data_IF_648493246903
#
_entry.id   IF_648493246903
#
_cell.length_a   1.000
_cell.length_b   1.000
_cell.length_c   1.000
_cell.angle_alpha   90.00
_cell.angle_beta   90.00
_cell.angle_gamma   90.00
#
_symmetry.space_group_name_H-M   'P 1'
#
loop_
_entity.id
_entity.type
_entity.pdbx_description
1 polymer ?
#
# COMPACT_ATOMS: atom_id res chain seq x y z
N UNK A 1 8.03 -80.88 29.26
CA UNK A 1 8.52 -79.44 30.46
C UNK A 1 9.57 -78.78 29.99
N UNK A 2 9.36 -77.44 30.06
CA UNK A 2 9.93 -76.68 30.89
C UNK A 2 9.94 -75.49 30.63
N UNK A 3 9.13 -74.55 31.47
CA UNK A 3 8.89 -73.55 32.07
C UNK A 3 10.34 -73.04 32.31
N UNK A 4 10.68 -71.60 31.79
CA UNK A 4 11.57 -70.90 32.63
C UNK A 4 11.23 -69.28 32.21
N UNK A 5 11.76 -68.53 32.60
CA UNK A 5 11.07 -67.08 33.00
C UNK A 5 11.92 -66.41 33.11
N UNK A 6 12.06 -64.84 32.58
CA UNK A 6 12.90 -63.82 32.82
C UNK A 6 14.09 -63.48 32.34
N UNK A 7 13.83 -62.35 31.17
CA UNK A 7 14.14 -60.58 31.97
C UNK A 7 13.92 -59.36 30.96
N UNK A 8 12.88 -59.03 32.01
CA UNK A 8 12.80 -57.26 32.02
C UNK A 8 13.76 -56.74 31.13
N UNK A 9 13.34 -55.95 30.05
CA UNK A 9 13.96 -54.58 30.13
C UNK A 9 13.60 -53.61 29.59
N UNK A 10 12.50 -52.44 29.66
CA UNK A 10 12.12 -51.11 29.41
C UNK A 10 12.85 -50.61 28.66
N UNK A 11 12.37 -50.20 27.53
CA UNK A 11 13.13 -48.74 26.58
C UNK A 11 11.41 -48.36 26.45
N UNK A 12 11.32 -47.08 26.79
CA UNK A 12 10.31 -46.14 26.61
C UNK A 12 11.04 -45.82 25.02
N UNK A 13 10.22 -45.42 24.18
CA UNK A 13 10.19 -44.40 22.77
C UNK A 13 8.81 -44.44 22.87
N UNK A 14 8.21 -43.24 23.27
CA UNK A 14 7.40 -42.83 22.97
C UNK A 14 7.78 -41.68 21.05
N UNK A 15 6.98 -42.53 20.47
CA UNK A 15 7.15 -41.79 18.89
C UNK A 15 6.04 -40.80 18.71
N UNK A 16 6.77 -39.39 18.96
CA UNK A 16 6.02 -37.80 18.92
C UNK A 16 6.05 -38.24 17.49
N UNK A 17 4.99 -38.09 16.72
CA UNK A 17 4.18 -37.90 15.73
C UNK A 17 4.50 -36.30 15.33
N UNK A 18 6.13 -35.36 14.85
CA UNK A 18 5.67 -34.65 14.53
C UNK A 18 5.10 -34.11 13.42
N UNK A 19 4.14 -33.53 13.42
CA UNK A 19 3.20 -33.40 12.42
C UNK A 19 3.86 -31.73 12.40
N UNK A 20 4.63 -31.45 11.28
CA UNK A 20 5.50 -29.89 11.16
C UNK A 20 4.28 -29.36 10.02
N UNK A 21 3.46 -28.60 10.98
CA UNK A 21 2.87 -27.29 10.90
C UNK A 21 3.92 -26.33 10.51
N UNK A 22 4.35 -26.24 9.27
CA UNK A 22 4.99 -25.02 8.69
C UNK A 22 4.02 -23.98 8.49
N UNK A 23 4.10 -23.05 10.06
CA UNK A 23 3.32 -22.00 10.14
C UNK A 23 3.94 -20.66 9.38
N UNK A 24 3.57 -20.85 7.85
CA UNK A 24 4.77 -19.51 6.80
C UNK A 24 4.20 -18.42 7.21
N UNK A 25 5.01 -17.40 8.18
CA UNK A 25 5.11 -16.63 8.61
C UNK A 25 4.69 -15.15 7.52
N UNK A 26 3.33 -15.19 7.34
CA UNK A 26 3.10 -14.18 6.85
C UNK A 26 3.30 -12.83 7.40
N UNK A 27 4.79 -12.83 6.77
CA UNK A 27 5.19 -11.11 7.23
C UNK A 27 4.26 -10.15 6.11
N UNK A 28 3.43 -9.32 6.95
CA UNK A 28 2.54 -8.24 6.19
C UNK A 28 3.76 -6.88 5.40
N UNK A 29 3.99 -7.91 4.03
CA UNK A 29 4.53 -7.02 2.91
C UNK A 29 3.98 -5.12 3.43
N UNK A 30 4.55 -4.54 3.37
CA UNK A 30 4.12 -3.12 2.87
C UNK A 30 4.44 -2.80 1.92
N UNK A 31 3.21 -2.81 0.71
CA UNK A 31 2.97 -2.62 -0.16
C UNK A 31 3.13 -1.09 -0.37
N UNK A 32 3.65 -0.87 -1.34
CA UNK A 32 4.30 1.24 -1.80
C UNK A 32 3.12 1.57 -1.68
N UNK A 33 3.19 2.52 -0.84
CA UNK A 33 1.81 3.64 -0.64
C UNK A 33 1.34 3.99 -2.15
N UNK A 34 1.70 3.48 -3.27
CA UNK A 34 1.36 4.49 -4.43
C UNK A 34 -0.19 4.07 -4.76
N UNK A 35 -0.81 2.87 -4.63
CA UNK A 35 -1.70 2.28 -5.08
C UNK A 35 -2.75 2.89 -4.09
N UNK A 36 -2.60 3.44 -3.34
CA UNK A 36 -4.16 4.17 -2.82
C UNK A 36 -4.09 5.26 -2.32
N UNK A 37 -3.42 6.17 -3.73
CA UNK A 37 -3.60 7.88 -3.69
C UNK A 37 -4.53 7.64 -4.80
N UNK A 38 -5.18 8.69 -5.25
CA UNK A 38 -6.03 9.14 -5.98
C UNK A 38 -5.63 9.41 -7.73
N UNK A 39 -4.13 9.55 -7.29
CA UNK A 39 -3.03 9.18 -8.89
C UNK A 39 -2.67 8.02 -8.89
N UNK A 40 -2.77 6.79 -7.83
CA UNK A 40 -2.31 5.60 -8.06
C UNK A 40 -2.52 4.74 -9.40
N UNK A 41 -2.03 3.79 -9.55
CA UNK A 41 -2.83 2.98 -10.65
C UNK A 41 -3.77 2.36 -10.63
N UNK A 42 -4.13 1.77 -9.40
CA UNK A 42 -5.45 1.20 -8.91
C UNK A 42 -6.67 2.26 -9.32
N UNK A 43 -6.43 3.80 -8.64
CA UNK A 43 -7.31 4.64 -9.26
C UNK A 43 -7.68 4.97 -9.87
N UNK A 44 -6.41 5.07 -11.45
CA UNK A 44 -6.56 5.10 -12.56
C UNK A 44 -7.50 4.50 -13.54
N UNK A 45 -7.20 3.21 -12.96
CA UNK A 45 -8.00 2.50 -13.53
C UNK A 45 -9.52 2.00 -13.30
N UNK A 46 -9.63 2.91 -11.90
CA UNK A 46 -11.11 3.08 -11.20
C UNK A 46 -11.81 4.12 -12.09
N UNK A 47 -11.08 5.37 -12.37
CA UNK A 47 -11.55 6.15 -13.69
C UNK A 47 -11.76 5.69 -14.79
N UNK A 48 -10.71 4.90 -15.36
CA UNK A 48 -11.29 4.44 -16.67
C UNK A 48 -12.46 3.70 -16.98
N UNK A 49 -12.57 2.65 -15.65
CA UNK A 49 -13.71 1.43 -15.51
C UNK A 49 -14.95 3.07 -15.65
N UNK A 50 -14.99 3.54 -14.57
CA UNK A 50 -16.27 4.53 -14.52
C UNK A 50 -16.87 5.53 -16.19
N UNK A 51 -15.19 5.64 -16.72
CA UNK A 51 -15.32 6.40 -17.98
C UNK A 51 -16.10 5.87 -19.03
N UNK A 52 -15.70 4.32 -19.23
CA UNK A 52 -16.43 3.22 -20.18
C UNK A 52 -17.24 2.39 -20.07
N UNK A 53 -17.25 2.67 -19.00
CA UNK A 53 -18.56 1.87 -18.40
C UNK A 53 -18.17 0.29 -18.18
N UNK A 54 -16.86 -0.07 -17.94
CA UNK A 54 -16.60 -1.00 -17.97
C UNK A 54 -15.45 -1.85 -16.47
N UNK A 55 -16.48 -2.43 -16.39
CA UNK A 55 -15.62 -2.10 -14.54
C UNK A 55 -14.28 -3.31 -14.15
N UNK A 56 -13.92 -4.19 -15.42
CA UNK A 56 -12.70 -4.90 -15.74
C UNK A 56 -11.61 -4.29 -15.55
N UNK A 57 -11.26 -2.99 -15.96
CA UNK A 57 -10.10 -2.35 -15.74
C UNK A 57 -9.69 -2.64 -14.32
N UNK A 58 -10.49 -2.44 -13.24
CA UNK A 58 -10.47 -3.02 -11.81
C UNK A 58 -10.11 -4.42 -11.21
N UNK A 59 -10.54 -5.35 -12.16
CA UNK A 59 -10.77 -6.51 -11.43
C UNK A 59 -9.31 -7.10 -11.46
N UNK A 60 -8.09 -6.86 -11.88
CA UNK A 60 -6.91 -7.14 -12.40
C UNK A 60 -6.38 -6.99 -10.60
N UNK A 61 -6.70 -5.90 -10.07
CA UNK A 61 -6.54 -5.28 -8.67
C UNK A 61 -6.90 -5.96 -7.68
N UNK A 62 -7.83 -6.89 -7.42
CA UNK A 62 -9.27 -7.46 -6.74
C UNK A 62 -9.09 -8.95 -6.62
N UNK A 63 -8.96 -9.73 -5.65
CA UNK A 63 -9.32 -11.06 -5.38
C UNK A 63 -10.13 -11.76 -6.38
N UNK A 64 -10.18 -12.81 -6.89
CA UNK A 64 -11.73 -13.17 -7.42
C UNK A 64 -12.79 -13.43 -6.30
N UNK A 65 -12.42 -13.81 -4.97
CA UNK A 65 -13.87 -13.31 -4.21
C UNK A 65 -14.17 -12.28 -4.13
N UNK A 66 -13.53 -11.44 -4.14
CA UNK A 66 -14.16 -10.20 -3.72
C UNK A 66 -14.61 -9.09 -5.38
N UNK A 67 -14.61 -10.32 -6.48
CA UNK A 67 -14.90 -9.15 -7.59
C UNK A 67 -16.23 -8.97 -7.70
N UNK A 68 -17.12 -9.75 -7.28
CA UNK A 68 -18.74 -9.85 -6.85
C UNK A 68 -18.97 -8.66 -5.84
N UNK A 69 -18.47 -8.35 -5.11
CA UNK A 69 -17.95 -6.73 -4.25
C UNK A 69 -18.46 -5.55 -4.96
N UNK A 70 -17.13 -5.73 -5.36
CA UNK A 70 -16.73 -4.33 -6.23
C UNK A 70 -17.50 -4.62 -7.37
N UNK A 71 -17.98 -5.24 -8.05
CA UNK A 71 -19.10 -5.03 -9.41
C UNK A 71 -20.13 -4.80 -8.53
N UNK A 72 -20.71 -4.88 -7.75
CA UNK A 72 -21.88 -4.44 -7.04
C UNK A 72 -21.73 -2.77 -6.84
N UNK A 73 -20.50 -2.39 -6.21
CA UNK A 73 -20.11 -1.28 -6.14
C UNK A 73 -20.32 -0.24 -7.33
N UNK A 74 -19.38 -0.93 -8.57
CA UNK A 74 -19.73 -0.03 -9.63
C UNK A 74 -20.93 0.03 -9.90
N UNK A 75 -21.91 -0.93 -10.08
CA UNK A 75 -22.84 -0.98 -10.54
C UNK A 75 -23.70 0.52 -9.51
N UNK A 76 -23.57 0.58 -8.36
CA UNK A 76 -24.20 0.99 -7.71
C UNK A 76 -23.84 2.64 -7.46
N UNK A 77 -22.37 3.22 -8.29
CA UNK A 77 -21.90 4.34 -8.43
C UNK A 77 -22.69 5.33 -9.63
N UNK A 78 -22.28 3.71 -10.81
CA UNK A 78 -23.05 4.31 -12.17
C UNK A 78 -24.16 4.68 -12.03
N UNK A 79 -25.17 4.38 -11.24
CA UNK A 79 -26.73 4.51 -10.98
C UNK A 79 -26.50 6.09 -10.47
N UNK A 80 -26.12 6.61 -9.58
CA UNK A 80 -25.87 8.19 -9.30
C UNK A 80 -24.94 8.84 -9.59
N UNK A 81 -23.75 8.70 -10.40
CA UNK A 81 -22.69 9.46 -11.21
C UNK A 81 -23.11 11.08 -12.07
N UNK A 82 -24.59 10.14 -12.63
CA UNK A 82 -25.19 11.15 -14.09
C UNK A 82 -26.04 12.04 -13.03
N UNK A 83 -26.00 12.13 -12.23
CA UNK A 83 -27.31 13.26 -11.64
C UNK A 83 -26.95 14.66 -11.41
N UNK A 84 -25.65 14.89 -10.71
CA UNK A 84 -24.78 16.00 -10.66
C UNK A 84 -23.60 15.81 -10.88
N UNK A 85 -22.61 17.36 -11.01
CA UNK A 85 -21.01 17.13 -10.55
C UNK A 85 -21.29 16.79 -9.01
N UNK A 86 -21.88 16.81 -8.06
CA UNK A 86 -21.32 16.21 -6.73
C UNK A 86 -22.19 15.03 -6.96
N UNK A 87 -22.82 14.66 -7.32
CA UNK A 87 -23.04 13.35 -7.38
C UNK A 87 -22.03 12.28 -7.91
N UNK A 88 -21.41 12.64 -8.97
CA UNK A 88 -20.21 12.62 -9.72
C UNK A 88 -18.84 11.99 -8.55
N UNK A 89 -18.54 12.72 -8.31
CA UNK A 89 -17.83 13.16 -7.00
C UNK A 89 -17.48 12.17 -6.09
N UNK A 90 -18.95 12.20 -5.25
CA UNK A 90 -18.86 11.59 -4.52
C UNK A 90 -19.37 9.88 -5.19
N UNK A 91 -19.94 9.88 -6.08
CA UNK A 91 -20.07 8.10 -6.48
C UNK A 91 -18.41 7.67 -6.72
N UNK A 92 -17.18 8.59 -7.38
CA UNK A 92 -16.36 8.35 -7.91
C UNK A 92 -15.46 7.76 -6.31
N UNK A 93 -15.40 9.25 -5.74
CA UNK A 93 -14.66 8.71 -4.26
C UNK A 93 -15.57 7.47 -3.58
N UNK A 94 -16.62 7.42 -3.99
CA UNK A 94 -16.91 5.84 -3.05
C UNK A 94 -16.36 4.77 -3.77
N UNK A 95 -16.28 4.78 -5.07
CA UNK A 95 -15.82 3.34 -5.57
C UNK A 95 -14.55 3.06 -5.62
N UNK A 96 -13.50 4.36 -5.54
CA UNK A 96 -12.33 4.74 -5.52
C UNK A 96 -11.91 3.83 -4.24
N UNK A 97 -12.71 4.20 -3.18
CA UNK A 97 -12.08 4.27 -1.84
C UNK A 97 -12.38 2.06 -1.55
N UNK A 98 -13.26 1.71 -2.44
CA UNK A 98 -14.04 0.39 -1.95
C UNK A 98 -12.66 -0.56 -3.28
N UNK A 99 -12.86 -0.07 -4.22
CA UNK A 99 -11.53 -0.89 -5.15
C UNK A 99 -9.89 -0.69 -4.13
N UNK A 100 -9.72 0.39 -3.42
CA UNK A 100 -8.28 0.56 -2.80
C UNK A 100 -8.23 -0.49 -1.56
N UNK A 101 -9.58 -0.05 -0.49
CA UNK A 101 -10.06 -1.12 -0.03
C UNK A 101 -9.75 -2.67 0.05
N UNK A 102 -9.99 -3.13 -0.66
CA UNK A 102 -10.46 -4.49 -1.28
C UNK A 102 -8.91 -4.47 -1.83
N UNK A 103 -8.33 -3.92 -2.32
CA UNK A 103 -6.87 -4.12 -3.20
C UNK A 103 -6.03 -4.20 -1.54
N UNK A 104 -5.58 -3.75 -1.05
CA UNK A 104 -5.11 -3.07 0.22
C UNK A 104 -5.28 -4.10 1.43
N UNK A 105 -6.43 -4.85 1.27
CA UNK A 105 -6.99 -6.18 2.33
C UNK A 105 -5.92 -7.59 1.33
N UNK A 106 -6.15 -7.68 -0.07
CA UNK A 106 -5.58 -8.22 -0.62
C UNK A 106 -4.21 -8.53 -0.45
N UNK A 107 -3.57 -7.23 -0.12
CA UNK A 107 -2.40 -7.27 0.31
C UNK A 107 -1.58 -7.69 1.36
N UNK A 108 -2.62 -7.75 2.06
CA UNK A 108 -2.56 -7.97 3.94
C UNK A 108 -2.23 -6.65 4.62
N UNK A 109 -2.68 -5.99 4.08
CA UNK A 109 -2.33 -4.21 4.61
C UNK A 109 -3.76 -3.69 4.93
N UNK A 110 -3.69 -2.65 5.97
CA UNK A 110 -4.70 -1.96 6.63
C UNK A 110 -5.12 -1.12 5.26
N UNK A 111 -6.68 -0.73 4.94
CA UNK A 111 -7.10 0.63 4.64
C UNK A 111 -7.29 1.67 5.44
N UNK A 112 -6.07 2.49 5.36
CA UNK A 112 -6.60 3.99 5.85
C UNK A 112 -6.74 4.96 5.08
N UNK A 113 -7.55 5.07 4.25
CA UNK A 113 -8.47 5.69 3.60
C UNK A 113 -7.64 6.06 2.16
N UNK A 114 -8.61 6.57 1.43
CA UNK A 114 -8.09 6.71 -0.17
C UNK A 114 -7.10 8.35 -0.14
N UNK A 115 -5.84 7.84 -0.78
CA UNK A 115 -4.70 9.23 0.26
C UNK A 115 -4.92 10.41 -1.65
N UNK A 116 -4.89 11.36 -1.15
CA UNK A 116 -5.26 12.87 -1.98
C UNK A 116 -4.15 13.08 -2.85
N UNK A 117 -4.65 13.53 -4.27
CA UNK A 117 -3.95 13.75 -5.24
C UNK A 117 -2.98 14.63 -5.03
N UNK A 118 -1.50 14.09 -5.37
CA UNK A 118 -0.23 15.00 -4.72
C UNK A 118 0.38 14.35 -3.83
N UNK A 119 -0.20 13.00 -3.16
CA UNK A 119 0.35 12.65 -2.27
C UNK A 119 1.79 12.67 -2.36
N UNK A 120 3.02 12.23 -1.77
CA UNK A 120 4.24 11.87 -2.46
C UNK A 120 4.24 10.57 -2.17
N UNK A 121 4.91 10.21 -3.36
CA UNK A 121 5.54 8.63 -3.61
C UNK A 121 7.04 8.26 -4.05
N UNK A 122 7.47 7.81 -3.27
CA UNK A 122 9.03 7.33 -3.66
C UNK A 122 9.74 7.65 -4.77
N UNK A 123 10.77 7.90 -5.02
CA UNK A 123 11.37 9.03 -6.22
C UNK A 123 11.44 7.27 -7.26
N UNK A 124 11.66 6.21 -6.59
CA UNK A 124 11.82 5.08 -7.01
C UNK A 124 10.68 4.61 -7.37
N UNK A 125 9.60 4.52 -7.24
CA UNK A 125 8.47 3.51 -7.78
C UNK A 125 7.97 5.03 -8.80
N UNK A 126 8.21 6.54 -8.53
CA UNK A 126 7.80 7.76 -10.00
C UNK A 126 8.37 6.69 -10.94
N UNK A 127 10.01 6.55 -10.62
CA UNK A 127 10.62 6.40 -11.87
C UNK A 127 10.34 5.13 -12.29
N UNK A 128 9.73 3.83 -11.23
CA UNK A 128 9.33 2.58 -12.01
C UNK A 128 8.14 2.81 -12.80
N UNK A 129 7.34 3.48 -12.20
CA UNK A 129 6.29 4.12 -13.28
C UNK A 129 6.67 4.69 -14.63
N UNK A 130 7.22 5.69 -14.27
CA UNK A 130 7.63 6.47 -15.65
C UNK A 130 8.41 5.59 -16.57
N UNK A 131 8.95 4.32 -16.35
CA UNK A 131 10.04 3.16 -16.77
C UNK A 131 8.89 2.75 -17.58
N UNK A 132 7.87 1.86 -17.47
CA UNK A 132 6.37 1.60 -17.99
C UNK A 132 6.14 2.08 -18.98
N UNK A 133 5.41 3.55 -19.08
CA UNK A 133 5.27 4.43 -19.64
C UNK A 133 5.96 4.81 -20.94
N UNK A 134 7.46 4.61 -20.86
CA UNK A 134 8.19 5.40 -21.56
C UNK A 134 8.60 4.25 -22.68
N UNK A 135 8.65 2.85 -21.58
CA UNK A 135 8.65 1.67 -22.68
C UNK A 135 10.34 1.18 -22.24
N UNK A 136 11.41 2.00 -21.44
CA UNK A 136 12.60 1.78 -21.17
C UNK A 136 13.03 2.01 -19.53
N UNK A 137 14.03 1.32 -19.07
CA UNK A 137 14.79 1.66 -17.68
C UNK A 137 15.02 2.99 -17.27
N UNK A 138 15.33 4.19 -18.50
CA UNK A 138 16.41 5.06 -17.90
C UNK A 138 15.73 5.84 -17.23
N UNK A 139 14.39 6.29 -16.94
CA UNK A 139 14.51 6.83 -15.48
C UNK A 139 15.07 6.16 -14.29
N UNK A 140 15.05 5.09 -14.20
CA UNK A 140 15.98 4.36 -13.16
C UNK A 140 17.36 4.25 -12.92
N UNK A 141 18.03 4.77 -13.90
CA UNK A 141 19.27 4.95 -13.88
C UNK A 141 19.84 5.45 -12.92
N UNK A 142 21.01 4.85 -12.54
CA UNK A 142 21.49 5.80 -11.26
C UNK A 142 20.50 5.69 -9.83
N UNK A 143 19.52 5.24 -9.60
CA UNK A 143 18.72 4.85 -8.62
C UNK A 143 18.98 3.54 -8.47
N UNK A 144 18.91 2.89 -8.63
CA UNK A 144 19.23 1.29 -8.50
C UNK A 144 20.60 0.94 -9.01
N UNK A 145 21.40 0.20 -7.74
CA UNK A 145 22.83 -0.94 -7.51
C UNK A 145 22.76 -1.47 -8.96
N UNK A 146 23.94 -1.55 -9.67
CA UNK A 146 24.87 -1.80 -10.90
C UNK A 146 24.38 -3.14 -10.94
N UNK A 147 24.85 -3.94 -9.89
CA UNK A 147 24.45 -5.33 -9.78
C UNK A 147 23.12 -5.73 -9.60
N UNK A 148 21.85 -4.88 -9.77
CA UNK A 148 20.39 -5.36 -9.36
C UNK A 148 19.83 -5.02 -10.59
N UNK A 149 20.95 -4.01 -11.75
CA UNK A 149 20.32 -4.03 -12.80
C UNK A 149 20.08 -4.79 -14.00
N UNK A 150 20.15 -6.01 -14.14
CA UNK A 150 20.12 -7.36 -14.88
C UNK A 150 19.00 -7.59 -14.92
N UNK A 151 19.11 -7.60 -13.55
CA UNK A 151 17.38 -8.55 -12.73
C UNK A 151 15.99 -7.74 -12.73
N UNK A 152 16.33 -6.54 -12.66
CA UNK A 152 15.45 -5.19 -12.77
C UNK A 152 15.33 -4.97 -14.31
N UNK A 153 16.46 -5.20 -14.97
CA UNK A 153 15.79 -5.52 -16.48
C UNK A 153 14.71 -6.83 -17.39
N UNK A 154 15.39 -7.80 -16.49
CA UNK A 154 14.60 -9.54 -16.50
C UNK A 154 13.27 -9.14 -16.20
N UNK A 155 12.83 -8.07 -14.78
CA UNK A 155 11.78 -8.06 -13.96
C UNK A 155 10.63 -6.88 -15.33
N UNK A 156 11.73 -5.91 -15.94
CA UNK A 156 10.79 -4.87 -16.72
C UNK A 156 10.58 -5.58 -18.12
N UNK A 157 10.88 -6.66 -18.68
CA UNK A 157 10.90 -7.19 -19.85
C UNK A 157 9.29 -7.49 -19.28
N UNK A 158 9.48 -8.60 -18.82
CA UNK A 158 8.41 -9.43 -18.19
C UNK A 158 7.27 -8.52 -18.20
N UNK A 159 7.57 -7.46 -17.29
CA UNK A 159 6.16 -6.56 -17.23
C UNK A 159 5.56 -5.54 -18.72
N UNK A 160 6.36 -5.40 -19.71
CA UNK A 160 6.38 -4.99 -20.72
C UNK A 160 5.72 -6.06 -21.93
N UNK A 161 6.02 -7.78 -21.84
CA UNK A 161 5.61 -8.50 -22.33
C UNK A 161 3.98 -8.51 -22.10
N UNK A 162 3.94 -8.23 -20.84
CA UNK A 162 2.27 -8.56 -20.40
C UNK A 162 1.45 -7.09 -20.79
N UNK A 163 2.30 -5.92 -20.99
CA UNK A 163 1.07 -5.11 -21.13
C UNK A 163 -0.16 -4.99 -21.98
N UNK A 164 0.44 -5.35 -22.67
CA UNK A 164 -0.77 -5.19 -24.23
C UNK A 164 -1.91 -6.44 -24.13
N UNK A 165 -2.30 -7.10 -22.82
CA UNK A 165 -3.73 -7.71 -22.45
C UNK A 165 -5.02 -7.00 -22.81
N UNK A 166 -5.68 -8.23 -23.34
CA UNK A 166 -7.46 -7.47 -23.62
C UNK A 166 -7.71 -7.64 -21.88
N UNK A 167 -8.46 -6.48 -21.57
CA UNK A 167 -9.42 -5.95 -20.10
C UNK A 167 -10.10 -6.97 -20.07
N UNK A 168 -10.66 -7.62 -20.93
CA UNK A 168 -11.70 -8.53 -20.36
C UNK A 168 -11.17 -10.08 -19.98
N UNK A 169 -9.77 -9.84 -20.31
CA UNK A 169 -9.04 -11.82 -19.69
C UNK A 169 -8.43 -11.19 -19.21
N UNK A 170 -9.01 -11.53 -17.64
CA UNK A 170 -8.83 -11.22 -15.70
C UNK A 170 -7.91 -12.06 -15.77
N UNK A 171 -7.51 -13.21 -16.19
CA UNK A 171 -6.06 -13.71 -15.41
C UNK A 171 -5.01 -13.45 -16.73
N UNK A 172 -4.66 -12.48 -17.91
CA UNK A 172 -3.92 -11.93 -18.58
C UNK A 172 -3.70 -10.72 -17.43
N UNK A 173 -5.01 -10.02 -17.49
CA UNK A 173 -4.63 -8.52 -16.57
C UNK A 173 -3.95 -9.05 -15.18
N UNK A 174 -4.30 -10.17 -14.48
CA UNK A 174 -3.80 -10.58 -13.05
C UNK A 174 -2.24 -10.90 -13.21
N UNK A 175 -1.75 -12.10 -14.78
CA UNK A 175 -0.68 -12.15 -14.78
C UNK A 175 0.21 -10.51 -14.82
N UNK A 176 -0.10 -9.95 -15.52
CA UNK A 176 0.78 -8.68 -15.72
C UNK A 176 0.57 -7.55 -14.12
N UNK A 177 -0.31 -7.39 -13.42
CA UNK A 177 0.10 -6.82 -12.10
C UNK A 177 0.90 -7.42 -10.90
N UNK A 178 1.00 -9.24 -11.45
CA UNK A 178 1.79 -10.05 -10.74
C UNK A 178 3.40 -9.22 -11.11
N UNK A 179 3.49 -9.55 -12.85
CA UNK A 179 4.49 -9.00 -13.49
C UNK A 179 5.12 -7.75 -12.54
N UNK A 180 4.01 -6.62 -12.42
CA UNK A 180 4.25 -5.20 -12.12
C UNK A 180 4.75 -5.19 -10.55
N UNK A 181 3.53 -5.48 -9.91
CA UNK A 181 4.20 -5.56 -8.23
C UNK A 181 5.71 -6.50 -8.09
N UNK A 182 6.35 -7.16 -8.77
CA UNK A 182 7.47 -7.69 -8.51
C UNK A 182 8.80 -6.59 -8.86
N UNK A 183 7.97 -5.94 -9.99
CA UNK A 183 9.01 -5.04 -10.67
C UNK A 183 9.22 -4.26 -9.81
N UNK A 184 7.99 -3.36 -9.04
CA UNK A 184 8.28 -2.61 -7.83
C UNK A 184 9.28 -2.74 -6.81
N UNK A 185 8.81 -4.09 -6.54
CA UNK A 185 9.73 -4.18 -4.83
C UNK A 185 11.04 -4.57 -5.43
N UNK A 186 11.12 -4.80 -5.98
CA UNK A 186 12.58 -4.76 -6.43
C UNK A 186 13.34 -3.85 -6.94
N UNK A 187 12.57 -2.88 -7.91
CA UNK A 187 13.23 -1.10 -7.74
C UNK A 187 13.38 -0.56 -6.53
N UNK A 188 12.58 -0.79 -5.83
CA UNK A 188 12.47 -0.10 -4.35
C UNK A 188 13.49 -0.90 -3.40
N UNK A 189 14.23 -1.93 -3.49
CA UNK A 189 15.13 -2.52 -3.46
C UNK A 189 14.58 -3.75 -1.78
N UNK A 190 12.93 -3.89 -1.86
CA UNK A 190 12.53 -4.85 -1.28
C UNK A 190 12.90 -6.40 -1.29
N UNK A 191 14.17 -7.04 -1.12
CA UNK A 191 14.73 -7.92 -1.35
C UNK A 191 13.72 -9.04 -1.06
N UNK A 192 13.39 -9.92 -2.39
CA UNK A 192 13.26 -11.27 -2.60
C UNK A 192 14.25 -12.26 -1.91
N UNK A 193 14.66 -12.47 -0.61
CA UNK A 193 15.52 -13.96 -0.74
C UNK A 193 14.70 -14.65 -1.98
N UNK A 194 15.50 -14.80 -3.01
CA UNK A 194 14.51 -16.28 -3.78
C UNK A 194 16.34 -16.92 -3.85
N UNK A 195 17.18 -17.28 -3.15
CA UNK A 195 17.66 -18.21 -3.49
C UNK A 195 17.72 -18.98 -2.65
N UNK A 196 17.70 -20.72 -3.22
CA UNK A 196 17.86 -21.86 -2.75
C UNK A 196 19.33 -22.19 -1.79
N UNK A 197 18.70 -22.46 -0.83
CA UNK A 197 20.06 -23.51 0.10
C UNK A 197 20.80 -22.94 1.12
N UNK A 198 20.73 -23.62 2.08
CA UNK A 198 21.82 -24.03 3.17
C UNK A 198 22.06 -23.18 4.43
N UNK A 199 21.25 -23.92 5.32
CA UNK A 199 21.80 -24.23 6.88
C UNK A 199 22.55 -23.25 7.57
N UNK A 200 21.92 -22.45 8.87
CA UNK A 200 22.90 -22.07 10.18
C UNK A 200 21.83 -21.56 11.46
N UNK A 201 21.51 -22.56 11.93
CA UNK A 201 21.10 -22.18 13.43
C UNK A 201 22.12 -21.02 14.32
N UNK A 202 21.67 -20.50 15.47
CA UNK A 202 21.31 -20.57 16.51
C UNK A 202 20.78 -19.22 17.45
N UNK A 203 19.55 -18.73 17.76
CA UNK A 203 19.47 -18.70 19.67
C UNK A 203 19.69 -17.15 19.75
N UNK A 204 18.66 -16.12 20.42
CA UNK A 204 18.28 -16.57 21.62
C UNK A 204 17.30 -15.20 21.25
N UNK A 205 15.74 -15.42 21.52
CA UNK A 205 14.08 -15.63 22.79
C UNK A 205 14.64 -14.34 23.43
N UNK A 206 13.56 -13.26 23.54
CA UNK A 206 13.10 -12.93 24.70
C UNK A 206 11.50 -11.98 24.40
N UNK A 207 10.57 -12.68 24.25
CA UNK A 207 9.25 -11.92 24.31
C UNK A 207 8.98 -11.49 25.58
N UNK A 208 8.51 -9.98 25.72
CA UNK A 208 8.04 -9.63 26.61
C UNK A 208 7.18 -8.32 26.93
N UNK A 209 5.86 -7.79 26.46
CA UNK A 209 4.99 -7.36 27.05
C UNK A 209 5.69 -5.66 27.78
N UNK A 210 4.82 -4.30 27.30
CA UNK A 210 4.02 -3.87 28.04
C UNK A 210 2.45 -3.06 27.39
N UNK A 211 1.62 -3.05 28.30
CA UNK A 211 0.68 -2.17 28.12
C UNK A 211 0.88 -0.23 28.47
N UNK A 212 -0.15 0.64 27.73
CA UNK A 212 -0.04 1.56 28.05
C UNK A 212 -0.14 2.20 29.91
N UNK A 213 0.84 3.06 30.16
CA UNK A 213 0.05 4.22 30.66
C UNK A 213 1.12 4.95 31.09
N UNK A 214 0.81 6.66 31.30
CA UNK A 214 1.04 8.28 31.40
C UNK A 214 2.78 8.66 31.83
N UNK A 215 3.07 9.49 31.66
CA UNK A 215 3.74 10.95 31.74
C UNK A 215 4.56 11.27 32.63
N UNK A 216 5.32 12.05 31.81
CA UNK A 216 5.79 13.18 31.95
C UNK A 216 7.20 13.58 32.64
N UNK A 217 8.23 14.23 32.34
CA UNK A 217 8.99 15.38 32.85
C UNK A 217 10.46 15.29 32.49
N UNK A 218 10.82 15.83 31.79
CA UNK A 218 12.11 16.83 31.69
C UNK A 218 12.36 17.57 30.37
N UNK A 219 11.91 18.62 30.25
CA UNK A 219 12.15 19.15 29.11
C UNK A 219 13.71 20.50 29.80
N UNK A 220 14.64 20.60 28.62
CA UNK A 220 14.83 21.70 28.60
C UNK A 220 16.16 21.47 27.66
N UNK A 221 15.88 21.68 26.58
CA UNK A 221 16.53 22.36 25.53
C UNK A 221 15.54 22.88 24.41
N UNK A 222 14.82 23.66 24.41
CA UNK A 222 14.16 24.62 23.51
C UNK A 222 14.60 25.60 23.35
N UNK A 223 15.73 25.52 21.84
CA UNK A 223 16.31 27.29 21.99
C UNK A 223 14.98 28.05 20.97
N UNK A 224 14.37 28.89 21.09
CA UNK A 224 13.88 29.66 20.43
C UNK A 224 13.86 29.59 18.89
N UNK A 225 13.00 29.28 18.45
CA UNK A 225 12.91 29.55 17.18
C UNK A 225 10.89 31.08 16.91
N UNK A 226 11.07 31.88 16.92
CA UNK A 226 9.57 32.63 17.01
C UNK A 226 8.60 31.53 15.30
N UNK A 227 7.78 31.00 16.28
CA UNK A 227 7.34 30.09 15.13
C UNK A 227 6.11 31.59 14.57
N UNK A 228 6.25 31.77 13.39
CA UNK A 228 5.51 32.29 12.48
C UNK A 228 3.97 32.10 12.24
N UNK A 229 3.02 32.21 12.87
CA UNK A 229 1.89 32.20 11.95
C UNK A 229 1.17 33.03 11.06
N UNK A 230 1.31 32.34 9.89
CA UNK A 230 0.42 32.46 8.41
C UNK A 230 -1.13 32.45 8.41
N UNK A 231 -1.80 33.76 8.11
CA UNK A 231 -3.00 33.20 8.11
C UNK A 231 -2.83 32.34 6.06
N UNK A 232 -3.25 31.95 5.58
CA UNK A 232 -3.76 31.22 4.22
C UNK A 232 -5.37 31.20 4.47
N UNK A 233 -5.80 31.64 3.05
CA UNK A 233 -6.76 31.46 2.29
C UNK A 233 -6.92 30.67 1.34
N UNK A 234 -8.02 29.42 1.63
CA UNK A 234 -7.63 28.23 0.58
C UNK A 234 -8.39 28.23 -0.61
N UNK A 235 -7.28 27.91 -1.61
CA UNK A 235 -8.08 28.17 -2.81
C UNK A 235 -8.45 26.83 -3.92
N UNK A 236 -9.08 27.33 -5.52
CA UNK A 236 -9.82 25.90 -5.54
C UNK A 236 -8.91 24.62 -5.76
N UNK A 237 -8.76 23.63 -5.74
CA UNK A 237 -7.95 22.24 -5.45
C UNK A 237 -7.38 22.20 -4.22
N UNK A 238 -7.34 22.84 -3.30
CA UNK A 238 -5.99 22.88 -1.88
C UNK A 238 -6.58 21.86 -1.51
N UNK A 239 -5.67 21.10 -0.49
CA UNK A 239 -5.86 20.11 0.19
C UNK A 239 -5.25 20.87 1.15
N UNK A 240 -5.57 20.18 2.90
CA UNK A 240 -4.84 20.75 4.19
C UNK A 240 -3.89 19.92 3.77
N UNK A 241 -3.59 18.78 3.72
CA UNK A 241 -2.15 18.15 2.96
C UNK A 241 -1.31 19.12 2.08
N UNK A 242 -2.14 19.45 1.18
CA UNK A 242 -0.87 20.61 0.48
C UNK A 242 -0.36 21.57 0.77
N UNK A 243 -1.50 22.16 1.72
CA UNK A 243 -1.43 23.74 2.12
C UNK A 243 -0.28 23.08 3.66
N UNK A 244 -0.41 22.41 3.89
CA UNK A 244 1.03 21.74 4.97
C UNK A 244 1.95 21.28 4.63
N UNK A 245 2.44 20.75 3.31
CA UNK A 245 3.68 20.90 2.84
C UNK A 245 4.05 21.92 1.92
N UNK A 246 3.30 23.08 2.03
CA UNK A 246 3.39 25.10 0.97
C UNK A 246 4.40 25.09 2.14
N UNK A 247 4.17 25.09 3.48
CA UNK A 247 4.65 25.98 4.78
C UNK A 247 5.02 24.75 5.68
N UNK A 248 5.83 23.76 5.14
CA UNK A 248 6.77 23.10 6.22
C UNK A 248 6.37 22.75 7.23
N UNK A 249 4.58 22.41 7.36
CA UNK A 249 4.21 21.46 8.67
C UNK A 249 2.91 20.34 8.15
N UNK A 250 2.53 19.81 9.13
CA UNK A 250 1.77 18.81 8.98
C UNK A 250 0.15 19.35 8.86
N UNK A 251 -0.50 18.66 8.67
CA UNK A 251 -2.39 18.66 7.92
C UNK A 251 -3.10 18.51 9.05
N UNK A 252 -2.35 18.02 10.15
CA UNK A 252 -2.87 17.23 11.51
C UNK A 252 -2.53 18.71 12.65
N UNK A 253 -0.95 19.40 12.22
CA UNK A 253 -0.82 20.48 13.03
C UNK A 253 -1.87 21.69 12.30
N UNK A 254 -1.85 22.39 11.25
CA UNK A 254 -3.15 22.66 10.55
C UNK A 254 -4.66 22.66 11.28
N UNK A 255 -4.80 21.07 11.04
CA UNK A 255 -6.56 20.95 11.54
C UNK A 255 -6.65 20.88 12.82
N UNK A 256 -5.60 20.77 13.85
CA UNK A 256 -5.54 20.74 15.09
C UNK A 256 -5.65 22.21 15.48
N UNK A 257 -4.73 23.44 14.97
CA UNK A 257 -4.32 24.66 15.02
C UNK A 257 -6.32 25.47 14.82
N UNK A 258 -6.70 24.84 13.35
CA UNK A 258 -8.22 25.40 13.33
C UNK A 258 -9.23 24.74 13.80
N UNK A 259 -9.36 24.03 14.36
CA UNK A 259 -9.92 22.86 15.01
C UNK A 259 -11.16 22.05 14.24
N UNK A 260 -10.18 21.81 12.95
CA UNK A 260 -10.92 21.04 12.10
C UNK A 260 -11.30 19.66 12.10
N UNK A 261 -12.85 19.68 12.14
CA UNK A 261 -13.37 17.86 12.11
C UNK A 261 -13.29 17.16 10.96
N UNK A 262 -13.12 17.03 10.12
CA UNK A 262 -12.66 16.35 9.20
C UNK A 262 -12.09 17.06 8.06
N UNK A 263 -10.36 17.36 8.04
CA UNK A 263 -9.54 17.32 6.67
C UNK A 263 -9.83 17.28 5.88
N UNK A 264 -10.53 16.57 5.48
CA UNK A 264 -10.27 16.18 4.17
C UNK A 264 -11.76 17.28 3.03
N UNK A 265 -12.60 17.81 4.29
CA UNK A 265 -13.92 18.76 3.30
C UNK A 265 -13.53 19.91 3.87
N UNK A 266 -12.03 20.52 3.10
CA UNK A 266 -12.32 21.92 3.61
C UNK A 266 -12.86 22.99 2.11
N UNK A 267 -12.96 23.75 1.73
CA UNK A 267 -13.85 24.97 0.81
C UNK A 267 -12.58 25.94 0.64
N UNK A 268 -13.07 25.94 -0.92
CA UNK A 268 -11.90 27.49 -1.63
C UNK A 268 -13.00 28.63 -0.47
N UNK A 269 -12.11 29.90 -0.07
CA UNK A 269 -12.24 31.13 0.38
C UNK A 269 -12.48 30.69 2.20
N UNK A 270 -11.72 29.70 2.66
CA UNK A 270 -11.96 29.44 3.89
C UNK A 270 -10.79 29.93 4.52
N UNK A 271 -10.59 30.74 5.53
CA UNK A 271 -8.87 31.08 6.44
C UNK A 271 -8.81 30.08 7.24
N UNK A 272 -7.68 29.25 6.96
CA UNK A 272 -6.60 28.67 8.60
C UNK A 272 -5.78 29.56 8.52
N UNK A 273 -5.10 29.35 10.05
CA UNK A 273 -3.73 29.70 11.14
C UNK A 273 -3.15 28.56 10.50
N UNK A 274 -1.87 28.86 9.76
CA UNK A 274 -0.82 28.02 9.03
C UNK A 274 0.61 28.05 10.31
N UNK A 275 0.41 27.04 11.38
CA UNK A 275 1.79 27.05 12.38
C UNK A 275 3.43 26.82 11.24
N UNK A 276 3.97 27.98 11.45
CA UNK A 276 5.29 27.60 10.17
C UNK A 276 6.39 27.35 11.79
N UNK A 277 7.56 26.26 11.52
CA UNK A 277 8.23 26.11 11.94
C UNK A 277 9.39 27.26 11.15
#
# INVERSE_FOLDING_TARGET
>A
MKKLNLKSNMKKSIGVLLTSAAIMAIIPLSASAHCDTMDGPTVVDGKKAMESNNVNYVMKWVAPEDQKEITDKFNLSMKVKDQSPEAKELAEQYFFSEVVRVHRAGEGAPFDGLKPSGTPVDEKVLAADKSIEVGNLSPLEGMTEKEKMPELKERFEKVMSLKDYDVNDLEAGREYIEAYVKFFKFAEGEEEHAAEGAHGEEANNAHATHNAEANNGKAAAEAERTHGEVTYTVKPGDTLWGIGLEFNTTYQEIAKVNNISNPDLIFPGQEFIIPSK
#
